data_IF_407526807849
#
_entry.id   IF_407526807849
#
_cell.length_a   1.000
_cell.length_b   1.000
_cell.length_c   1.000
_cell.angle_alpha   90.00
_cell.angle_beta   90.00
_cell.angle_gamma   90.00
#
_symmetry.space_group_name_H-M   'P 1'
#
loop_
_entity.id
_entity.type
_entity.pdbx_description
1 polymer ?
#
# COMPACT_ATOMS: atom_id res chain seq x y z
N UNK A 1 15.65 -6.44 28.69
CA UNK A 1 14.28 -5.20 28.51
C UNK A 1 14.57 -5.12 27.17
N UNK A 2 14.55 -5.54 26.05
CA UNK A 2 14.98 -5.02 25.08
C UNK A 2 13.65 -4.51 23.95
N UNK A 3 12.86 -4.21 24.34
CA UNK A 3 11.43 -4.81 23.78
C UNK A 3 10.96 -2.52 22.85
N UNK A 4 12.03 -1.67 23.40
CA UNK A 4 12.45 -0.68 22.80
C UNK A 4 12.60 -0.34 21.16
N UNK A 5 13.81 -1.02 21.29
CA UNK A 5 14.38 -0.82 19.53
C UNK A 5 13.79 -1.85 18.31
N UNK A 6 12.82 -2.98 18.99
CA UNK A 6 12.20 -3.91 17.95
C UNK A 6 10.50 -2.71 17.66
N UNK A 7 10.09 -2.51 18.31
CA UNK A 7 9.04 -1.25 18.58
C UNK A 7 9.31 -0.35 17.98
N UNK A 8 10.28 -0.04 17.81
CA UNK A 8 11.13 1.55 17.09
C UNK A 8 11.51 1.06 15.74
N UNK A 9 11.73 0.05 15.36
CA UNK A 9 12.36 -0.87 14.29
C UNK A 9 10.41 -0.56 13.18
N UNK A 10 9.93 -1.62 13.92
CA UNK A 10 8.50 -1.62 13.53
C UNK A 10 7.57 -0.51 13.20
N UNK A 11 7.73 0.66 14.34
CA UNK A 11 7.46 2.11 14.15
C UNK A 11 7.96 2.76 12.81
N UNK A 12 9.41 2.49 12.36
CA UNK A 12 9.85 2.93 11.34
C UNK A 12 9.80 1.96 10.07
N UNK A 13 9.07 0.73 9.68
CA UNK A 13 8.96 0.09 8.64
C UNK A 13 7.09 0.95 8.14
N UNK A 14 7.23 1.18 7.43
CA UNK A 14 5.66 2.09 7.23
C UNK A 14 5.31 0.74 6.32
N UNK A 15 4.66 -0.46 6.77
CA UNK A 15 4.65 -1.64 6.14
C UNK A 15 2.79 -1.01 5.93
N UNK A 16 2.85 -1.01 4.41
CA UNK A 16 1.49 -0.96 4.61
C UNK A 16 0.87 -2.25 4.76
N UNK A 17 0.02 -2.79 5.74
CA UNK A 17 -1.08 -3.78 5.88
C UNK A 17 -1.98 -3.92 5.04
N UNK A 18 -2.59 -5.72 4.74
CA UNK A 18 -3.74 -5.44 3.69
C UNK A 18 -5.27 -4.54 4.81
N UNK A 19 -5.60 -3.84 4.04
CA UNK A 19 -6.32 -2.98 4.77
C UNK A 19 -6.60 -1.65 5.46
N UNK A 20 -5.21 -1.51 5.19
CA UNK A 20 -4.84 -0.15 5.14
C UNK A 20 -5.35 1.17 4.83
N UNK A 21 -5.59 2.15 5.56
CA UNK A 21 -6.11 3.83 4.68
C UNK A 21 -4.18 4.08 3.86
N UNK A 22 -4.44 4.20 2.97
CA UNK A 22 -3.44 4.85 2.20
C UNK A 22 -3.50 5.98 1.54
N UNK A 23 -2.56 7.15 1.15
CA UNK A 23 -2.98 8.11 0.29
C UNK A 23 -1.99 7.87 -0.83
N UNK A 24 -2.41 7.85 -2.04
CA UNK A 24 -2.36 7.25 -3.33
C UNK A 24 -1.72 8.96 -3.84
N UNK A 25 -0.02 8.46 -3.90
CA UNK A 25 0.24 10.06 -5.16
C UNK A 25 1.09 9.53 -6.16
N UNK A 26 1.00 8.62 -7.19
CA UNK A 26 1.37 7.97 -7.97
C UNK A 26 1.34 8.94 -9.62
N UNK A 27 2.04 8.00 -10.28
CA UNK A 27 1.42 8.80 -12.05
C UNK A 27 0.34 8.96 -12.22
N UNK A 28 -0.74 8.50 -11.56
CA UNK A 28 -2.42 8.96 -12.05
C UNK A 28 -2.88 10.28 -11.51
N UNK A 29 -2.78 11.60 -11.63
CA UNK A 29 -3.13 12.57 -10.53
C UNK A 29 -4.65 12.69 -10.56
N UNK A 30 -5.32 12.14 -11.29
CA UNK A 30 -7.07 11.95 -11.14
C UNK A 30 -7.54 11.26 -10.39
N UNK A 31 -6.61 10.40 -9.90
CA UNK A 31 -6.50 9.20 -8.65
C UNK A 31 -6.10 9.59 -7.29
N UNK A 32 -5.42 10.44 -7.40
CA UNK A 32 -4.46 10.85 -6.17
C UNK A 32 -5.81 11.11 -4.99
N UNK A 33 -5.45 10.84 -3.36
CA UNK A 33 -6.58 10.49 -2.88
C UNK A 33 -6.31 9.47 -2.17
N UNK A 34 -7.19 9.18 -0.86
CA UNK A 34 -7.56 7.96 0.28
C UNK A 34 -8.34 6.84 -0.68
N UNK A 35 -7.08 5.57 -0.32
CA UNK A 35 -7.78 4.25 -0.61
C UNK A 35 -7.44 3.08 0.26
N UNK A 36 -8.49 2.33 0.61
CA UNK A 36 -7.48 0.76 0.92
C UNK A 36 -6.76 0.14 0.15
N UNK A 37 -5.16 0.21 0.48
CA UNK A 37 -4.81 -1.13 0.08
C UNK A 37 -4.66 -2.21 0.67
N UNK A 38 -4.69 -3.19 -0.78
CA UNK A 38 -4.45 -4.81 -0.23
C UNK A 38 -3.96 -5.61 -1.63
N UNK A 39 -2.86 -6.29 -1.18
CA UNK A 39 -1.93 -7.16 -2.03
C UNK A 39 -2.32 -7.54 -3.90
N UNK A 40 -1.83 -7.08 -4.68
CA UNK A 40 -1.89 -7.04 -5.63
C UNK A 40 -2.25 -8.58 -6.25
N UNK A 41 -3.31 -9.27 -6.93
CA UNK A 41 -3.39 -10.93 -6.97
C UNK A 41 -3.54 -10.93 -8.82
N UNK A 42 -3.41 -10.13 -9.18
CA UNK A 42 -2.86 -10.04 -10.94
C UNK A 42 -2.11 -11.47 -11.45
N UNK A 43 -2.06 -12.30 -12.56
CA UNK A 43 -1.21 -13.11 -12.94
C UNK A 43 0.45 -12.49 -12.94
N UNK A 44 0.54 -11.19 -13.47
CA UNK A 44 1.65 -10.50 -13.36
C UNK A 44 2.68 -10.28 -11.98
N UNK A 45 1.86 -9.92 -11.09
CA UNK A 45 2.34 -9.59 -9.41
C UNK A 45 2.36 -11.25 -9.04
N UNK A 46 1.27 -12.17 -9.08
CA UNK A 46 1.61 -13.65 -8.55
C UNK A 46 2.98 -14.38 -8.86
N UNK A 47 3.21 -14.22 -10.71
CA UNK A 47 4.11 -14.72 -11.20
C UNK A 47 5.32 -14.27 -10.71
N UNK A 48 5.53 -12.78 -10.47
CA UNK A 48 6.74 -11.99 -10.35
C UNK A 48 7.35 -12.36 -8.74
N UNK A 49 5.90 -12.90 -7.79
CA UNK A 49 6.24 -13.42 -6.26
C UNK A 49 6.79 -14.68 -6.50
N UNK A 50 6.62 -15.52 -7.80
CA UNK A 50 6.70 -16.66 -7.26
C UNK A 50 8.66 -16.86 -7.75
N UNK A 51 8.90 -16.04 -8.65
CA UNK A 51 10.20 -15.78 -9.04
C UNK A 51 11.06 -14.98 -7.96
N UNK A 52 10.53 -15.23 -6.67
CA UNK A 52 11.41 -14.05 -5.66
C UNK A 52 11.60 -12.76 -5.66
N UNK A 53 10.71 -12.21 -6.57
CA UNK A 53 10.80 -10.50 -7.01
C UNK A 53 10.15 -10.42 -5.58
N UNK A 54 10.83 -9.77 -5.20
CA UNK A 54 10.50 -8.15 -3.60
C UNK A 54 9.26 -7.26 -3.86
N UNK A 55 9.10 -7.06 -5.50
CA UNK A 55 8.60 -6.33 -5.76
C UNK A 55 6.77 -6.03 -5.56
N UNK A 56 6.76 -5.61 -3.51
CA UNK A 56 5.48 -6.25 -3.87
C UNK A 56 4.28 -4.86 -3.93
N UNK A 57 3.20 -5.58 -4.62
CA UNK A 57 2.27 -4.25 -5.36
C UNK A 57 0.75 -4.11 -4.90
N UNK A 58 0.24 -3.05 -4.60
CA UNK A 58 -1.04 -3.12 -4.09
C UNK A 58 -2.08 -2.50 -5.11
N UNK A 59 -3.15 -3.56 -4.68
CA UNK A 59 -4.55 -3.10 -5.40
C UNK A 59 -5.17 -1.77 -4.43
N UNK A 60 -5.59 -0.75 -5.39
CA UNK A 60 -5.84 0.29 -4.36
C UNK A 60 -7.39 0.44 -4.98
N UNK A 61 -8.05 0.23 -3.86
CA UNK A 61 -9.57 0.48 -3.29
C UNK A 61 -10.60 1.56 -2.65
N UNK A 62 -10.88 2.10 -3.45
CA UNK A 62 -11.55 3.16 -3.53
C UNK A 62 -12.82 3.07 -1.94
N UNK A 63 -12.87 3.05 -0.75
CA UNK A 63 -13.36 2.51 -0.02
C UNK A 63 -14.87 3.71 -0.21
N UNK A 64 -15.12 4.95 -0.88
CA UNK A 64 -16.58 5.59 -1.20
C UNK A 64 -16.75 4.96 -2.56
N UNK A 65 -16.78 4.43 -3.72
CA UNK A 65 -17.12 3.91 -4.68
C UNK A 65 -17.34 4.98 -5.61
N UNK A 66 -16.08 6.39 -5.43
CA UNK A 66 -16.75 7.26 -5.98
C UNK A 66 -15.69 7.28 -7.59
N UNK A 67 -14.76 6.62 -7.56
CA UNK A 67 -13.81 5.82 -8.91
C UNK A 67 -14.50 4.71 -9.11
N UNK A 68 -14.80 4.88 -10.77
CA UNK A 68 -15.12 3.50 -11.56
C UNK A 68 -14.38 2.19 -11.76
N UNK A 69 -12.92 2.39 -11.35
CA UNK A 69 -12.50 1.33 -11.47
C UNK A 69 -10.86 1.14 -10.69
N UNK A 70 -10.25 0.23 -9.56
CA UNK A 70 -9.28 0.44 -8.70
C UNK A 70 -7.97 0.55 -9.23
N UNK A 71 -7.33 0.83 -9.09
CA UNK A 71 -5.79 0.90 -9.27
C UNK A 71 -4.98 -0.48 -9.15
N UNK A 72 -4.27 -0.70 -10.01
CA UNK A 72 -3.68 -2.09 -9.70
C UNK A 72 -2.31 -2.17 -9.49
N UNK A 73 -1.72 -3.22 -9.12
CA UNK A 73 -0.13 -2.81 -10.10
C UNK A 73 0.59 -1.79 -9.07
N UNK A 74 -0.34 -0.81 -7.67
CA UNK A 74 0.74 0.48 -7.58
C UNK A 74 2.13 -0.13 -6.66
N UNK A 75 3.01 0.46 -6.59
CA UNK A 75 3.83 0.14 -5.70
C UNK A 75 4.16 0.76 -4.79
N UNK A 76 4.78 0.59 -3.49
CA UNK A 76 4.94 1.00 -2.46
C UNK A 76 5.32 2.48 -2.42
N UNK A 77 6.10 2.56 -2.70
CA UNK A 77 6.77 4.42 -2.55
C UNK A 77 5.47 5.03 -4.04
N UNK A 78 4.76 5.18 -4.09
CA UNK A 78 3.10 5.72 -4.91
C UNK A 78 2.28 5.99 -3.54
N UNK A 79 2.64 5.03 -2.57
CA UNK A 79 1.99 5.39 -1.69
C UNK A 79 2.46 6.49 -0.42
N UNK A 80 1.67 6.77 1.12
CA UNK A 80 1.60 6.96 2.13
C UNK A 80 0.83 6.24 3.16
N UNK A 81 1.17 5.14 4.08
CA UNK A 81 0.29 5.24 4.92
C UNK A 81 -0.30 5.96 5.92
N UNK A 82 -1.60 6.32 5.86
CA UNK A 82 -2.56 7.12 7.04
C UNK A 82 -2.11 7.50 8.27
N UNK A 83 -1.67 5.92 8.72
CA UNK A 83 -1.26 5.63 10.42
C UNK A 83 -0.62 7.08 11.11
N UNK A 84 0.09 7.91 10.21
CA UNK A 84 0.41 9.31 10.68
C UNK A 84 -0.63 10.49 10.61
N UNK A 85 -1.49 10.57 10.16
CA UNK A 85 -2.71 11.34 9.52
C UNK A 85 -3.56 11.78 11.04
N UNK A 86 -3.63 11.38 11.72
CA UNK A 86 -4.24 11.77 13.34
C UNK A 86 -3.51 11.56 14.07
N UNK A 87 -2.79 13.14 14.21
CA UNK A 87 -2.22 13.61 15.20
C UNK A 87 -2.93 15.18 15.21
#
# INVERSE_FOLDING_TARGET
>A
MSESLFSALIRSLDIVEPGDLVIYHGSIPARHGFHIATPCVCPHCLLAGEYGSEDLRYHLIDPWDETARPLRCVRPESITLCASACD
#
